data_IF_639695640800
#
_entry.id   IF_639695640800
#
_cell.length_a   1.000
_cell.length_b   1.000
_cell.length_c   1.000
_cell.angle_alpha   90.00
_cell.angle_beta   90.00
_cell.angle_gamma   90.00
#
_symmetry.space_group_name_H-M   'P 1'
#
loop_
_entity.id
_entity.type
_entity.pdbx_description
1 polymer ?
#
# COMPACT_ATOMS: atom_id res chain seq x y z
N UNK A 1 25.62 -51.51 26.91
CA UNK A 1 26.80 -50.46 26.61
C UNK A 1 25.78 -49.14 26.43
N UNK A 2 25.89 -47.94 27.85
CA UNK A 2 26.22 -46.71 27.97
C UNK A 2 24.59 -46.32 27.14
N UNK A 3 23.93 -45.75 27.60
CA UNK A 3 23.57 -44.65 28.35
C UNK A 3 23.84 -43.76 28.21
N UNK A 4 22.51 -42.46 28.84
CA UNK A 4 22.28 -41.37 28.99
C UNK A 4 22.21 -39.80 28.18
N UNK A 5 21.34 -39.70 27.89
CA UNK A 5 20.67 -37.76 27.50
C UNK A 5 21.80 -37.23 28.27
N UNK A 6 22.42 -36.21 27.62
CA UNK A 6 22.76 -34.88 28.25
C UNK A 6 21.88 -33.70 27.58
N UNK A 7 21.49 -33.11 28.34
CA UNK A 7 20.52 -31.87 28.07
C UNK A 7 22.21 -30.91 28.50
N UNK A 8 22.08 -29.80 27.55
CA UNK A 8 22.62 -28.62 28.04
C UNK A 8 22.14 -27.78 28.94
N UNK A 9 22.29 -27.54 30.02
CA UNK A 9 21.89 -26.45 31.10
C UNK A 9 22.55 -25.19 30.19
N UNK A 10 22.15 -24.19 29.98
CA UNK A 10 22.13 -23.27 29.96
C UNK A 10 22.10 -21.95 31.28
N UNK A 11 23.65 -22.24 31.64
CA UNK A 11 23.76 -21.20 33.18
C UNK A 11 23.46 -19.89 33.14
N UNK A 12 21.63 -19.79 33.58
CA UNK A 12 21.65 -18.83 33.77
C UNK A 12 22.64 -17.35 34.77
N UNK A 13 23.18 -16.57 34.62
CA UNK A 13 24.22 -15.63 35.29
C UNK A 13 23.55 -14.32 35.90
N UNK A 14 23.14 -14.49 36.84
CA UNK A 14 22.59 -13.57 37.62
C UNK A 14 23.35 -12.42 37.67
N UNK A 15 23.04 -11.23 37.44
CA UNK A 15 23.95 -10.15 37.43
C UNK A 15 22.69 -8.91 38.26
N UNK A 16 23.49 -8.59 39.03
CA UNK A 16 23.12 -8.01 39.98
C UNK A 16 22.25 -6.43 40.07
N UNK A 17 21.00 -6.43 40.52
CA UNK A 17 20.68 -5.23 40.71
C UNK A 17 21.49 -3.83 41.67
N UNK A 18 21.90 -2.81 40.82
CA UNK A 18 22.45 -1.65 41.51
C UNK A 18 21.82 -0.39 41.13
N UNK A 19 20.76 0.05 42.09
CA UNK A 19 19.35 1.58 41.92
C UNK A 19 21.14 2.60 42.03
N UNK A 20 20.71 3.20 40.72
CA UNK A 20 21.31 4.64 40.77
C UNK A 20 20.20 5.46 40.67
N UNK A 21 19.67 6.36 41.43
CA UNK A 21 19.32 7.65 41.11
C UNK A 21 19.42 8.41 40.37
N UNK A 22 18.94 8.59 38.80
CA UNK A 22 19.20 9.92 38.25
C UNK A 22 18.11 10.60 37.37
N UNK A 23 17.30 11.60 37.74
CA UNK A 23 16.41 11.99 36.89
C UNK A 23 17.30 12.56 35.56
N UNK A 24 16.41 11.97 34.40
CA UNK A 24 16.08 12.81 33.15
C UNK A 24 15.39 12.01 32.20
N UNK A 25 14.06 12.94 31.76
CA UNK A 25 13.80 12.79 30.86
C UNK A 25 12.99 11.52 30.35
N UNK A 26 11.65 11.72 30.88
CA UNK A 26 10.80 10.56 30.36
C UNK A 26 10.41 10.77 28.73
N UNK A 27 10.48 9.82 28.40
CA UNK A 27 9.84 9.47 26.95
C UNK A 27 8.96 8.73 27.36
N UNK A 28 7.54 9.07 27.19
CA UNK A 28 6.27 8.21 27.12
C UNK A 28 6.07 7.87 25.93
N UNK A 29 6.08 6.85 25.37
CA UNK A 29 5.86 5.93 24.07
C UNK A 29 4.48 5.95 24.43
N UNK A 30 3.59 6.85 23.44
CA UNK A 30 2.22 6.89 23.21
C UNK A 30 1.84 5.69 22.13
N UNK A 31 1.63 4.40 22.50
CA UNK A 31 0.95 3.74 21.16
C UNK A 31 -0.26 3.85 20.63
N UNK A 32 -1.30 5.00 20.80
CA UNK A 32 -2.09 5.54 20.04
C UNK A 32 -1.73 6.58 18.96
N UNK A 33 -0.27 7.52 18.32
CA UNK A 33 -0.33 7.99 17.83
C UNK A 33 -0.12 7.11 16.55
N UNK A 34 -1.17 6.94 15.81
CA UNK A 34 -1.68 6.47 14.27
C UNK A 34 -0.65 7.93 13.62
N UNK A 35 0.31 7.53 12.76
CA UNK A 35 0.42 8.53 11.50
C UNK A 35 -0.75 9.39 11.10
N UNK A 36 -1.56 10.78 12.12
CA UNK A 36 -1.90 12.08 11.28
C UNK A 36 -1.31 12.52 10.70
N UNK A 37 -1.50 12.50 9.53
CA UNK A 37 -0.57 13.93 9.21
C UNK A 37 -0.84 14.97 9.22
N UNK A 38 -0.04 16.07 9.45
CA UNK A 38 0.26 16.94 10.09
C UNK A 38 -0.71 17.87 9.26
N UNK A 39 -1.51 18.93 9.78
CA UNK A 39 -2.76 19.18 8.70
C UNK A 39 -2.76 20.26 7.56
N UNK A 40 -1.14 20.68 7.48
CA UNK A 40 -0.81 21.17 6.24
C UNK A 40 -0.86 20.12 4.24
N UNK A 41 -1.44 18.93 4.79
CA UNK A 41 -1.83 18.01 3.11
C UNK A 41 -3.00 18.11 3.30
N UNK A 42 -4.07 19.14 3.76
CA UNK A 42 -5.70 18.81 3.28
C UNK A 42 -5.79 19.71 1.86
N UNK A 43 -6.06 19.01 0.84
CA UNK A 43 -6.59 18.72 -0.37
C UNK A 43 -7.51 19.92 -0.01
N UNK A 44 -7.56 20.70 -1.86
CA UNK A 44 -8.77 21.65 -1.43
C UNK A 44 -9.92 20.59 -1.77
N UNK A 45 -11.05 20.98 -0.72
CA UNK A 45 -12.02 20.08 -0.63
C UNK A 45 -13.05 20.49 -2.07
N UNK A 46 -12.94 19.63 -2.85
CA UNK A 46 -13.84 19.83 -4.17
C UNK A 46 -14.95 18.77 -3.83
N UNK A 47 -15.65 18.99 -3.70
CA UNK A 47 -17.19 18.77 -2.85
C UNK A 47 -17.29 16.91 -3.57
N UNK A 48 -17.86 16.46 -2.61
CA UNK A 48 -18.65 14.69 -2.89
C UNK A 48 -19.16 14.98 -4.36
N UNK A 49 -18.89 14.63 -5.15
CA UNK A 49 -19.52 14.57 -6.72
C UNK A 49 -20.06 13.11 -6.65
N UNK A 50 -21.59 13.84 -7.31
CA UNK A 50 -22.06 12.21 -7.57
C UNK A 50 -21.67 11.51 -8.17
N UNK A 51 -22.11 10.49 -8.05
CA UNK A 51 -21.69 9.02 -8.80
C UNK A 51 -22.24 8.90 -10.17
N UNK A 52 -21.41 9.56 -11.42
CA UNK A 52 -21.40 9.78 -12.52
C UNK A 52 -19.65 9.03 -13.46
N UNK A 53 -20.22 8.64 -14.34
CA UNK A 53 -18.99 7.88 -15.03
C UNK A 53 -18.11 9.00 -15.51
N UNK A 54 -16.73 8.32 -15.84
CA UNK A 54 -15.65 9.00 -15.63
C UNK A 54 -15.61 10.08 -16.98
N UNK A 55 -15.07 10.97 -17.08
CA UNK A 55 -15.26 12.19 -18.43
C UNK A 55 -14.14 10.79 -19.49
N UNK A 56 -14.19 10.46 -20.53
CA UNK A 56 -13.95 9.89 -21.57
C UNK A 56 -12.74 10.75 -22.07
N UNK A 57 -12.88 11.64 -22.42
CA UNK A 57 -11.38 12.96 -22.85
C UNK A 57 -10.50 12.83 -21.57
N UNK A 58 -11.02 12.78 -20.34
CA UNK A 58 -10.15 12.64 -19.04
C UNK A 58 -9.33 11.29 -19.14
N UNK A 59 -9.73 10.19 -19.24
CA UNK A 59 -9.43 8.65 -19.31
C UNK A 59 -8.81 8.43 -20.62
N UNK A 60 -9.11 9.32 -21.60
CA UNK A 60 -8.09 9.06 -22.63
C UNK A 60 -6.62 9.53 -22.71
N UNK A 61 -6.75 10.71 -21.71
CA UNK A 61 -5.38 11.81 -21.61
C UNK A 61 -4.88 11.02 -20.56
N UNK A 62 -4.95 10.28 -19.48
CA UNK A 62 -4.59 9.50 -18.49
C UNK A 62 -3.81 8.13 -19.34
N UNK A 63 -4.57 7.65 -20.46
CA UNK A 63 -4.07 6.10 -21.02
C UNK A 63 -2.94 6.99 -21.71
N UNK A 64 -3.18 7.98 -22.87
CA UNK A 64 -1.99 8.91 -23.51
C UNK A 64 -0.56 8.43 -22.73
N UNK A 65 -0.88 9.06 -21.47
CA UNK A 65 0.18 10.06 -20.86
C UNK A 65 0.99 8.41 -20.26
N UNK A 66 0.26 7.35 -19.91
CA UNK A 66 0.65 5.99 -19.53
C UNK A 66 1.65 5.42 -19.98
N UNK A 67 1.05 5.20 -21.47
CA UNK A 67 1.63 4.56 -22.64
C UNK A 67 2.91 5.43 -23.35
N UNK A 68 3.25 6.29 -22.81
CA UNK A 68 4.56 7.37 -23.42
C UNK A 68 5.70 7.43 -22.20
N UNK A 69 5.22 7.73 -20.73
CA UNK A 69 6.41 7.23 -20.20
C UNK A 69 6.29 6.08 -19.13
N UNK A 70 5.28 5.36 -18.98
CA UNK A 70 6.01 3.84 -18.94
C UNK A 70 5.75 2.94 -19.50
N UNK A 71 6.45 1.71 -19.58
CA UNK A 71 7.45 0.89 -20.18
C UNK A 71 5.93 -0.36 -20.83
N UNK A 72 5.70 -1.00 -21.97
CA UNK A 72 4.95 -1.88 -22.63
C UNK A 72 4.39 -2.39 -21.15
N UNK A 73 4.89 -3.38 -20.53
CA UNK A 73 4.92 -3.90 -20.00
C UNK A 73 4.14 -3.86 -18.41
N UNK A 74 4.45 -2.49 -17.93
CA UNK A 74 3.91 -1.55 -17.03
C UNK A 74 2.28 -1.02 -17.65
N UNK A 75 2.19 -0.63 -18.29
CA UNK A 75 1.03 -0.28 -18.98
C UNK A 75 0.08 -1.32 -19.27
N UNK A 76 0.22 -2.54 -19.71
CA UNK A 76 -0.76 -3.67 -20.27
C UNK A 76 -0.99 -3.57 -18.54
N UNK A 77 0.25 -3.85 -17.47
CA UNK A 77 -0.28 -4.25 -16.48
C UNK A 77 -1.53 -3.27 -15.58
N UNK A 78 -1.29 -2.19 -16.04
CA UNK A 78 -2.28 -0.93 -15.24
C UNK A 78 -3.52 -1.43 -15.75
N UNK A 79 -3.56 -1.87 -17.06
CA UNK A 79 -5.08 -1.97 -17.76
C UNK A 79 -5.55 -3.40 -17.20
N UNK A 80 -4.60 -4.06 -16.97
CA UNK A 80 -5.35 -5.60 -16.38
C UNK A 80 -5.58 -5.19 -15.10
N UNK A 81 -4.94 -4.53 -14.27
CA UNK A 81 -5.61 -3.90 -13.07
C UNK A 81 -7.34 -3.30 -13.24
N UNK A 82 -6.96 -2.07 -14.04
CA UNK A 82 -8.33 -1.44 -14.43
C UNK A 82 -9.62 -2.79 -14.47
N UNK A 83 -9.29 -3.70 -16.03
CA UNK A 83 -10.50 -4.33 -16.16
C UNK A 83 -10.75 -4.82 -15.02
N UNK A 84 -9.96 -5.46 -14.12
CA UNK A 84 -9.96 -6.42 -12.91
C UNK A 84 -10.86 -5.90 -11.53
N UNK A 85 -10.21 -4.63 -11.25
CA UNK A 85 -10.84 -3.40 -10.44
C UNK A 85 -12.36 -3.15 -10.60
N UNK A 86 -12.43 -2.52 -11.96
CA UNK A 86 -13.85 -2.19 -12.49
C UNK A 86 -14.74 -3.52 -12.14
N UNK A 87 -14.51 -4.76 -12.72
CA UNK A 87 -15.25 -5.94 -12.65
C UNK A 87 -15.77 -6.34 -11.04
N UNK A 88 -14.41 -6.36 -10.31
CA UNK A 88 -14.65 -6.57 -8.62
C UNK A 88 -15.68 -5.40 -7.99
N UNK A 89 -15.14 -3.96 -8.31
CA UNK A 89 -16.19 -3.10 -7.69
C UNK A 89 -17.57 -3.16 -7.92
N UNK A 90 -18.00 -3.58 -9.41
CA UNK A 90 -19.47 -4.06 -10.03
C UNK A 90 -20.08 -4.94 -9.64
N UNK A 91 -19.23 -5.88 -8.69
CA UNK A 91 -20.05 -7.37 -7.88
C UNK A 91 -20.10 -7.12 -6.97
N UNK A 92 -19.27 -6.20 -6.58
CA UNK A 92 -18.97 -5.38 -4.86
C UNK A 92 -19.97 -4.58 -4.45
N UNK A 93 -20.44 -4.02 -5.16
CA UNK A 93 -21.23 -2.33 -4.97
C UNK A 93 -20.80 -1.30 -4.88
N UNK A 94 -18.99 -0.84 -5.11
CA UNK A 94 -18.09 -0.15 -4.75
C UNK A 94 -18.09 0.65 -6.22
N UNK A 95 -18.27 2.28 -5.90
CA UNK A 95 -17.99 3.04 -7.13
C UNK A 95 -16.90 2.56 -8.65
N UNK A 96 -17.56 2.54 -9.51
CA UNK A 96 -16.52 1.66 -10.63
C UNK A 96 -15.87 2.78 -11.39
N UNK A 97 -16.41 4.25 -11.23
CA UNK A 97 -15.46 5.24 -11.46
C UNK A 97 -14.23 5.59 -10.96
N UNK A 98 -14.33 5.52 -9.64
CA UNK A 98 -13.67 5.63 -8.40
C UNK A 98 -12.35 4.80 -8.60
N UNK A 99 -12.99 3.27 -8.52
CA UNK A 99 -12.15 1.93 -9.39
C UNK A 99 -11.42 1.84 -10.50
N UNK A 100 -11.84 2.43 -11.27
CA UNK A 100 -11.55 2.89 -12.92
C UNK A 100 -10.24 3.98 -13.06
N UNK A 101 -9.97 5.30 -11.82
CA UNK A 101 -9.42 6.31 -11.92
C UNK A 101 -8.10 5.88 -11.26
N UNK A 102 -8.75 5.03 -9.72
CA UNK A 102 -7.43 4.55 -8.64
C UNK A 102 -6.57 3.68 -9.53
N UNK A 103 -7.34 2.26 -10.03
CA UNK A 103 -6.62 1.50 -11.14
C UNK A 103 -5.74 2.09 -12.17
N UNK A 104 -6.15 3.12 -12.88
CA UNK A 104 -5.23 3.86 -14.09
C UNK A 104 -4.35 4.34 -13.49
N UNK A 105 -4.26 4.83 -12.03
CA UNK A 105 -3.34 6.33 -11.62
C UNK A 105 -2.21 5.50 -10.25
N UNK A 106 -2.46 3.97 -10.06
CA UNK A 106 -1.72 4.03 -8.54
C UNK A 106 -0.20 3.57 -9.41
N UNK A 107 0.27 3.04 -10.09
CA UNK A 107 1.50 3.17 -10.53
C UNK A 107 2.13 4.05 -11.86
N UNK A 108 1.07 5.23 -11.95
CA UNK A 108 1.75 6.45 -12.49
C UNK A 108 3.07 7.45 -12.51
N UNK A 109 3.39 6.69 -11.62
CA UNK A 109 4.58 7.48 -10.77
C UNK A 109 5.74 6.04 -10.60
N UNK A 110 5.31 4.85 -10.92
CA UNK A 110 6.09 3.82 -10.73
C UNK A 110 7.79 4.26 -11.53
N UNK A 111 8.00 4.19 -12.44
CA UNK A 111 8.85 4.21 -13.10
C UNK A 111 9.87 5.69 -13.41
N UNK A 112 9.58 6.29 -12.24
CA UNK A 112 10.36 8.25 -11.93
C UNK A 112 11.70 7.24 -11.58
N UNK A 113 12.82 8.28 -11.93
CA UNK A 113 13.46 7.58 -11.02
C UNK A 113 13.61 8.24 -9.54
N UNK A 114 14.55 7.59 -8.71
CA UNK A 114 14.56 7.70 -7.45
C UNK A 114 14.34 8.78 -6.71
N UNK A 115 15.75 9.65 -7.56
CA UNK A 115 15.92 11.45 -6.90
C UNK A 115 14.49 12.08 -7.49
N UNK A 116 13.80 11.57 -8.12
CA UNK A 116 12.46 12.26 -8.56
C UNK A 116 11.30 12.24 -7.74
N UNK A 117 11.28 10.75 -7.59
CA UNK A 117 10.21 10.19 -6.03
C UNK A 117 10.64 10.94 -5.05
N UNK A 118 11.81 11.10 -4.77
CA UNK A 118 12.16 11.76 -3.10
C UNK A 118 11.96 13.36 -3.35
N UNK A 119 12.03 13.93 -4.36
CA UNK A 119 12.07 15.53 -4.59
C UNK A 119 10.60 15.85 -4.73
N UNK A 120 9.95 14.73 -5.64
CA UNK A 120 8.49 14.97 -6.11
C UNK A 120 7.61 15.13 -4.73
N UNK A 121 8.47 14.17 -3.66
CA UNK A 121 7.69 13.80 -1.61
C UNK A 121 7.85 14.91 -0.95
N UNK A 122 9.29 15.24 -1.30
CA UNK A 122 9.65 16.71 -0.35
C UNK A 122 8.79 17.72 -0.92
N UNK A 123 8.90 18.31 -2.32
CA UNK A 123 7.70 19.02 -2.73
C UNK A 123 6.33 19.42 -2.44
N UNK A 124 5.81 18.45 -2.03
CA UNK A 124 4.67 18.12 -1.44
C UNK A 124 4.23 18.30 0.05
N UNK A 125 6.12 18.33 0.43
CA UNK A 125 5.46 18.15 2.25
C UNK A 125 5.07 16.88 2.88
N UNK A 126 5.74 15.46 2.24
CA UNK A 126 5.40 14.32 1.98
C UNK A 126 7.00 14.18 2.84
N UNK A 127 7.21 13.66 4.47
CA UNK A 127 8.32 13.06 4.76
C UNK A 127 8.83 11.84 4.42
N UNK A 128 9.51 11.47 3.70
CA UNK A 128 9.79 10.02 3.66
C UNK A 128 10.79 9.05 4.73
N UNK A 129 10.17 7.88 5.14
CA UNK A 129 10.76 7.51 6.56
C UNK A 129 12.13 6.54 6.16
N UNK A 130 12.33 6.07 7.23
CA UNK A 130 13.99 5.45 6.75
C UNK A 130 14.27 4.55 5.73
N UNK A 131 12.82 3.14 5.58
CA UNK A 131 12.35 2.51 4.36
C UNK A 131 12.88 2.88 3.04
N UNK A 132 11.63 4.37 3.37
CA UNK A 132 11.48 5.05 2.00
C UNK A 132 12.59 5.60 1.40
N UNK A 133 13.50 6.08 2.46
CA UNK A 133 15.21 6.79 1.84
C UNK A 133 15.83 5.89 1.65
N UNK A 134 15.96 4.73 1.77
CA UNK A 134 16.57 3.86 1.59
C UNK A 134 16.30 2.55 0.88
N UNK A 135 15.03 2.79 -0.04
CA UNK A 135 13.99 2.32 -0.88
C UNK A 135 13.03 3.27 -1.60
N UNK A 136 13.73 4.51 -2.35
CA UNK A 136 12.47 5.55 -2.99
C UNK A 136 12.02 4.92 -3.68
N UNK A 137 11.61 3.90 -4.96
CA UNK A 137 10.60 3.00 -5.45
C UNK A 137 9.53 2.51 -4.67
N UNK A 138 9.68 2.69 -2.95
CA UNK A 138 8.70 2.60 -2.15
C UNK A 138 7.59 3.91 -2.51
N UNK A 139 8.10 4.83 -2.39
CA UNK A 139 7.30 6.43 -2.65
C UNK A 139 6.18 6.50 -3.72
N UNK A 140 6.21 5.75 -4.83
CA UNK A 140 5.50 5.71 -5.99
C UNK A 140 4.20 5.87 -5.62
N UNK A 141 3.77 5.12 -4.67
CA UNK A 141 1.83 5.22 -4.41
C UNK A 141 1.72 6.20 -3.74
N UNK A 142 2.42 6.70 -2.41
CA UNK A 142 2.25 8.06 -2.05
C UNK A 142 2.07 9.25 -2.47
N UNK A 143 3.04 9.27 -4.03
CA UNK A 143 3.48 10.74 -4.38
C UNK A 143 2.66 10.32 -5.93
N UNK A 144 2.12 9.25 -6.56
CA UNK A 144 0.53 9.28 -7.58
C UNK A 144 -0.17 10.01 -7.23
N UNK A 145 -0.98 9.89 -6.59
CA UNK A 145 -2.01 11.11 -5.82
C UNK A 145 -1.47 12.67 -6.14
N UNK A 146 -0.01 13.10 -6.07
CA UNK A 146 -0.28 14.64 -6.57
C UNK A 146 0.50 14.62 -8.03
N UNK A 147 0.67 13.72 -8.64
CA UNK A 147 0.61 13.53 -10.49
C UNK A 147 -0.74 13.65 -10.98
N UNK A 148 -1.59 12.67 -10.30
CA UNK A 148 -2.85 12.49 -10.41
C UNK A 148 -3.80 13.87 -10.47
N UNK A 149 -3.38 14.48 -9.77
CA UNK A 149 -4.19 16.21 -8.96
C UNK A 149 -3.44 16.89 -10.19
N UNK A 150 -2.26 17.09 -10.25
CA UNK A 150 -1.77 18.19 -11.06
C UNK A 150 -2.18 18.37 -12.96
N UNK A 151 -1.79 16.66 -13.05
CA UNK A 151 -1.79 16.76 -14.62
C UNK A 151 -3.06 16.21 -15.26
N UNK A 152 -4.10 15.58 -14.21
CA UNK A 152 -5.35 15.01 -15.09
C UNK A 152 -6.79 15.61 -14.01
N UNK A 153 -5.78 16.64 -12.93
CA UNK A 153 -7.37 17.02 -12.12
C UNK A 153 -8.35 15.91 -11.39
N UNK A 154 -7.61 15.09 -11.28
CA UNK A 154 -8.12 14.10 -10.40
C UNK A 154 -8.19 15.27 -8.69
N UNK A 155 -9.69 14.91 -8.17
CA UNK A 155 -9.82 15.18 -6.80
C UNK A 155 -10.61 15.00 -5.75
N UNK A 156 -10.82 13.43 -5.77
CA UNK A 156 -11.03 12.46 -5.16
C UNK A 156 -10.56 11.97 -4.36
N UNK A 157 -10.62 11.89 -2.51
CA UNK A 157 -9.58 11.98 -1.13
C UNK A 157 -9.52 10.51 -1.40
N UNK A 158 -11.01 9.47 -1.88
CA UNK A 158 -10.82 8.32 -1.81
C UNK A 158 -10.07 7.78 -2.63
N UNK A 159 -9.81 7.89 -3.88
CA UNK A 159 -9.29 7.42 -5.42
C UNK A 159 -7.93 7.68 -4.16
N UNK A 160 -7.09 8.87 -4.02
CA UNK A 160 -5.92 9.39 -3.52
C UNK A 160 -5.83 8.29 -1.86
N UNK A 161 -6.45 7.24 -1.28
CA UNK A 161 -6.22 7.38 -0.30
C UNK A 161 -5.77 5.32 -0.63
N UNK A 162 -6.19 4.75 -1.73
CA UNK A 162 -6.24 3.95 -2.27
C UNK A 162 -5.04 3.67 -2.93
N UNK A 163 -4.54 4.82 -3.73
CA UNK A 163 -3.55 5.12 -4.47
C UNK A 163 -2.38 4.74 -3.64
N UNK A 164 -2.35 5.67 -2.21
CA UNK A 164 -1.14 5.41 -1.27
C UNK A 164 -0.74 4.09 -0.84
N UNK A 165 -1.84 3.41 -0.21
CA UNK A 165 -1.61 2.63 0.22
C UNK A 165 -1.73 0.85 -0.46
N UNK A 166 -1.55 1.32 -1.84
CA UNK A 166 -1.72 0.11 -2.54
C UNK A 166 -0.60 -0.61 -2.61
N UNK A 167 0.61 -0.32 -2.51
CA UNK A 167 2.18 -1.22 -2.16
C UNK A 167 2.06 -1.60 -1.43
N UNK A 168 2.06 -0.96 0.45
CA UNK A 168 2.37 -1.59 1.64
C UNK A 168 1.15 -1.85 2.15
N UNK A 169 -0.41 -1.27 2.18
CA UNK A 169 -1.33 -1.49 2.28
C UNK A 169 -1.52 -0.54 3.75
N UNK A 170 -2.43 -0.44 4.18
CA UNK A 170 -2.71 0.25 5.63
C UNK A 170 -3.63 -0.17 6.85
N UNK A 171 -3.22 0.08 7.97
CA UNK A 171 -4.11 0.12 9.18
C UNK A 171 -5.58 -0.32 8.76
N UNK A 172 -6.08 1.11 8.65
CA UNK A 172 -7.09 1.19 8.03
C UNK A 172 -7.34 1.38 6.47
N UNK A 173 -7.81 0.18 5.60
CA UNK A 173 -7.89 0.34 4.31
C UNK A 173 -9.59 0.10 4.10
N UNK A 174 -9.99 1.07 3.17
CA UNK A 174 -11.39 1.15 3.37
C UNK A 174 -11.63 0.11 1.87
N UNK A 175 -12.88 0.04 1.64
CA UNK A 175 -13.53 -1.02 0.26
C UNK A 175 -12.60 -1.07 -1.23
N UNK A 176 -12.52 0.60 -1.03
CA UNK A 176 -11.75 1.29 -2.41
C UNK A 176 -9.96 0.52 -2.72
N UNK A 177 -9.63 0.92 -1.37
CA UNK A 177 -8.17 0.57 -0.75
C UNK A 177 -7.56 -1.22 -1.00
N UNK A 178 -8.67 -1.46 -0.49
CA UNK A 178 -8.58 -2.94 -0.38
C UNK A 178 -9.02 -3.56 -1.84
N UNK A 179 -9.54 -2.96 -2.67
CA UNK A 179 -10.13 -3.58 -4.02
C UNK A 179 -8.87 -3.29 -4.89
N UNK A 180 -8.31 -1.47 -5.02
CA UNK A 180 -7.37 -1.97 -5.83
C UNK A 180 -5.98 -2.56 -5.21
N UNK A 181 -5.56 -2.96 -3.94
CA UNK A 181 -4.33 -3.65 -3.55
C UNK A 181 -4.48 -5.24 -3.67
N UNK A 182 -6.05 -5.57 -3.98
CA UNK A 182 -6.75 -6.80 -4.47
C UNK A 182 -5.78 -6.88 -6.16
N UNK A 183 -6.47 -6.06 -6.27
CA UNK A 183 -6.84 -5.91 -8.30
C UNK A 183 -5.46 -5.92 -8.39
N UNK A 184 -4.36 -5.40 -8.11
CA UNK A 184 -2.78 -5.11 -8.42
C UNK A 184 -2.40 -7.05 -8.11
N UNK A 185 -2.47 -7.10 -6.88
CA UNK A 185 -2.00 -8.87 -7.00
C UNK A 185 -2.87 -9.30 -8.21
N UNK A 186 -3.75 -9.16 -8.29
CA UNK A 186 -4.56 -10.66 -9.07
C UNK A 186 -5.10 -10.29 -10.43
N UNK A 187 -4.38 -9.18 -11.34
CA UNK A 187 -4.79 -8.97 -12.33
C UNK A 187 -4.16 -10.30 -13.33
N UNK A 188 -4.78 -10.48 -14.68
CA UNK A 188 -4.53 -11.58 -15.53
C UNK A 188 -3.32 -12.03 -16.01
N UNK A 189 -2.21 -10.97 -16.18
CA UNK A 189 -1.05 -10.84 -16.56
C UNK A 189 0.11 -11.09 -15.10
N UNK A 190 -0.27 -11.58 -14.43
CA UNK A 190 0.70 -11.60 -12.85
C UNK A 190 0.47 -12.85 -13.22
N UNK A 191 2.32 -13.39 -13.00
CA UNK A 191 2.82 -15.16 -12.99
C UNK A 191 2.07 -15.71 -11.88
N UNK A 192 1.62 -15.24 -10.83
CA UNK A 192 1.85 -16.17 -9.59
C UNK A 192 0.05 -16.88 -9.94
N UNK A 193 0.57 -18.22 -9.31
CA UNK A 193 -0.38 -19.19 -9.14
C UNK A 193 -1.74 -18.91 -8.39
N UNK A 194 -0.95 -18.31 -7.60
CA UNK A 194 -2.37 -17.45 -6.26
C UNK A 194 -2.79 -16.32 -6.80
N UNK A 195 -2.74 -15.77 -8.11
CA UNK A 195 -3.40 -14.23 -8.59
C UNK A 195 -5.11 -14.94 -8.54
N UNK A 196 -5.03 -16.21 -9.69
CA UNK A 196 -6.50 -16.62 -9.63
C UNK A 196 -7.12 -17.11 -8.68
N UNK A 197 -6.94 -17.45 -7.59
CA UNK A 197 -7.40 -18.04 -6.56
C UNK A 197 -7.67 -16.38 -4.99
N UNK A 198 -6.70 -15.71 -5.36
CA UNK A 198 -7.15 -14.54 -5.37
C UNK A 198 -8.36 -13.90 -5.59
N UNK A 199 -8.62 -13.91 -6.76
CA UNK A 199 -9.41 -13.07 -7.71
C UNK A 199 -10.48 -13.52 -7.07
N UNK A 200 -10.76 -15.30 -7.28
CA UNK A 200 -12.03 -15.89 -6.87
C UNK A 200 -12.55 -15.69 -5.41
N UNK A 201 -11.46 -15.59 -4.73
CA UNK A 201 -12.02 -15.17 -3.27
C UNK A 201 -12.25 -13.82 -3.15
N UNK A 202 -11.65 -12.79 -3.48
CA UNK A 202 -12.09 -11.20 -3.71
C UNK A 202 -13.60 -10.91 -3.87
N UNK A 203 -14.27 -11.92 -5.02
CA UNK A 203 -15.09 -11.40 -5.52
C UNK A 203 -16.44 -12.19 -4.23
N UNK A 204 -16.06 -12.53 -3.39
CA UNK A 204 -16.78 -13.25 -2.36
C UNK A 204 -16.68 -12.73 -0.75
N UNK A 205 -15.19 -12.44 -0.42
CA UNK A 205 -14.81 -11.95 0.62
C UNK A 205 -13.39 -10.96 0.03
N UNK A 206 -13.65 -9.50 0.30
CA UNK A 206 -12.81 -8.46 0.18
C UNK A 206 -11.63 -8.48 1.15
N UNK A 207 -11.72 -8.60 2.15
CA UNK A 207 -11.23 -8.79 3.33
C UNK A 207 -10.62 -10.00 3.48
N UNK A 208 -10.93 -10.87 3.32
CA UNK A 208 -10.41 -12.12 3.05
C UNK A 208 -9.27 -12.32 2.22
N UNK A 209 -9.74 -11.68 1.20
CA UNK A 209 -8.74 -11.79 -0.19
C UNK A 209 -7.31 -10.38 -0.14
N UNK A 210 -7.77 -9.54 0.86
CA UNK A 210 -6.40 -8.65 1.49
C UNK A 210 -5.60 -9.11 2.18
N UNK A 211 -6.17 -9.85 3.10
CA UNK A 211 -5.28 -10.73 4.02
C UNK A 211 -4.32 -11.85 3.64
N UNK A 212 -4.89 -12.45 2.53
CA UNK A 212 -4.27 -13.57 1.65
C UNK A 212 -3.50 -12.94 0.61
N UNK A 213 -3.74 -11.59 -0.06
CA UNK A 213 -2.33 -11.12 -0.79
C UNK A 213 -1.64 -10.39 0.41
N UNK A 214 -1.71 -9.64 1.49
CA UNK A 214 -0.62 -8.89 2.36
C UNK A 214 0.25 -10.51 2.71
N UNK A 215 -0.18 -11.44 3.56
CA UNK A 215 0.26 -12.60 3.60
C UNK A 215 1.44 -12.96 2.58
N UNK A 216 0.92 -12.72 1.20
CA UNK A 216 1.69 -13.20 0.19
C UNK A 216 2.87 -12.42 0.12
N UNK A 217 2.66 -11.09 0.13
CA UNK A 217 3.45 -9.98 0.09
C UNK A 217 4.59 -10.16 0.97
N UNK A 218 4.24 -10.42 1.97
CA UNK A 218 4.84 -10.68 3.80
C UNK A 218 6.10 -11.57 3.02
N UNK A 219 5.68 -13.25 3.23
CA UNK A 219 6.65 -14.04 2.69
C UNK A 219 7.52 -14.13 2.09
N UNK A 220 6.63 -13.23 0.80
CA UNK A 220 7.89 -13.03 -0.17
C UNK A 220 9.45 -12.59 0.26
N UNK A 221 8.74 -11.28 1.09
CA UNK A 221 10.03 -9.92 1.23
C UNK A 221 10.67 -10.87 2.49
N UNK A 222 10.01 -11.62 3.24
CA UNK A 222 10.84 -12.42 4.31
C UNK A 222 11.56 -13.62 3.31
N UNK A 223 11.46 -13.90 2.55
CA UNK A 223 12.14 -15.18 1.36
C UNK A 223 12.99 -14.41 1.33
N UNK A 224 13.10 -13.49 0.70
CA UNK A 224 14.09 -12.49 0.17
C UNK A 224 14.85 -12.19 0.64
N UNK A 225 14.73 -12.41 2.28
CA UNK A 225 15.42 -11.48 3.64
C UNK A 225 15.70 -10.18 2.60
N UNK A 226 14.52 -9.14 2.02
CA UNK A 226 14.20 -7.72 2.53
C UNK A 226 13.60 -7.36 3.40
N UNK A 227 14.10 -5.99 4.10
CA UNK A 227 13.22 -5.58 4.88
C UNK A 227 11.97 -5.13 4.45
N UNK A 228 11.01 -5.57 5.87
CA UNK A 228 9.38 -5.35 5.43
C UNK A 228 9.06 -3.76 5.97
N UNK A 229 8.56 -3.36 5.38
CA UNK A 229 8.04 -1.58 5.48
C UNK A 229 7.22 -2.26 6.67
N UNK A 230 7.21 -1.43 7.92
CA UNK A 230 6.10 -1.39 9.03
C UNK A 230 4.66 -1.41 9.23
N UNK A 231 4.38 -0.35 7.69
CA UNK A 231 2.68 -0.26 7.35
C UNK A 231 2.52 -1.51 6.58
N UNK A 232 3.62 -2.27 6.02
CA UNK A 232 2.85 -3.90 5.72
C UNK A 232 2.36 -4.75 6.86
N UNK A 233 3.29 -4.73 8.13
CA UNK A 233 3.14 -5.60 9.37
C UNK A 233 2.22 -4.69 10.33
N UNK A 234 1.81 -3.57 10.22
CA UNK A 234 0.72 -3.18 10.38
C UNK A 234 -0.62 -3.37 10.20
N UNK A 235 -1.07 -3.38 8.85
CA UNK A 235 -1.81 -3.51 7.86
C UNK A 235 -2.55 -5.16 7.97
N UNK A 236 -1.19 -5.82 8.00
CA UNK A 236 -1.49 -7.65 8.35
C UNK A 236 -2.24 -7.57 9.83
N UNK A 237 -1.68 -7.35 11.09
CA UNK A 237 -2.40 -7.10 12.07
C UNK A 237 -4.17 -7.03 11.99
N UNK A 238 -3.98 -6.15 11.63
CA UNK A 238 -5.39 -4.80 11.40
C UNK A 238 -6.73 -5.78 10.25
N UNK A 239 -5.81 -6.66 9.16
CA UNK A 239 -6.72 -6.99 8.82
C UNK A 239 -6.76 -8.90 9.08
N UNK A 240 -6.05 -9.36 10.23
CA UNK A 240 -6.11 -10.09 11.19
C UNK A 240 -6.85 -9.88 12.11
N UNK A 241 -7.07 -8.94 12.58
CA UNK A 241 -8.13 -8.98 13.76
C UNK A 241 -9.37 -8.26 13.80
N UNK A 242 -9.78 -8.11 12.03
CA UNK A 242 -10.94 -8.04 11.48
C UNK A 242 -12.07 -9.65 11.39
N UNK A 243 -11.19 -10.55 12.05
CA UNK A 243 -12.11 -12.05 11.57
C UNK A 243 -12.44 -12.30 13.13
#
# INVERSE_FOLDING_TARGET
MNSRAEVTAIQLGQVNQKRAAGQAGGLSFDSRAGLRLAPACAWPSQGRFPSMANDPDQIARIEAYLSENLSPARFKHILGVRETAVALAKRLGIDTAQAELAALLHDCAKERPDDELLALAKRHGLEADEHEQSTPGLLHGKVAPFVAAEQFAVGDETVFDAMRCHSTGAVEMGPLDQLLFVADFCEPNRPYTAAAEVRELAGRDLEAAALEVMQFKLRKTLLKKQPVHPDSFHAYNALLDKR
#
